data_IF_137204949074
#
_entry.id   IF_137204949074
#
_cell.length_a   1.000
_cell.length_b   1.000
_cell.length_c   1.000
_cell.angle_alpha   90.00
_cell.angle_beta   90.00
_cell.angle_gamma   90.00
#
_symmetry.space_group_name_H-M   'P 1'
#
loop_
_entity.id
_entity.type
_entity.pdbx_description
1 polymer ?
#
# COMPACT_ATOMS: atom_id res chain seq x y z
N UNK A 1 1.27 37.78 53.33
CA UNK A 1 -0.06 37.12 52.20
C UNK A 1 0.72 37.05 51.13
N UNK A 2 0.76 35.60 50.41
CA UNK A 2 1.50 35.07 49.47
C UNK A 2 0.01 35.00 48.49
N UNK A 3 0.01 35.38 46.83
CA UNK A 3 -1.06 35.07 46.20
C UNK A 3 -0.70 34.16 45.12
N UNK A 4 -1.63 32.67 45.90
CA UNK A 4 -0.70 31.41 44.69
C UNK A 4 -1.79 31.91 43.25
N UNK A 5 -1.57 32.21 42.33
CA UNK A 5 -1.83 32.19 41.11
C UNK A 5 -2.00 31.14 40.65
N UNK A 6 -3.61 30.22 40.53
CA UNK A 6 -3.91 28.96 39.50
C UNK A 6 -3.63 28.93 38.47
N UNK A 7 -2.90 28.58 37.56
CA UNK A 7 -3.41 28.59 36.24
C UNK A 7 -4.21 27.46 35.72
N UNK A 8 -5.32 27.48 35.41
CA UNK A 8 -6.28 26.41 34.55
C UNK A 8 -5.70 26.04 33.04
N UNK A 9 -4.94 24.98 33.13
CA UNK A 9 -4.84 24.89 31.28
C UNK A 9 -6.07 23.99 30.83
N UNK A 10 -6.77 23.99 30.48
CA UNK A 10 -7.48 23.97 29.05
C UNK A 10 -7.35 22.93 27.72
N UNK A 11 -7.03 21.70 27.40
CA UNK A 11 -6.60 21.23 26.62
C UNK A 11 -7.92 21.06 25.45
N UNK A 12 -7.57 20.76 24.38
CA UNK A 12 -8.76 20.71 23.13
C UNK A 12 -9.03 19.50 22.91
N UNK A 13 -9.86 19.19 23.30
CA UNK A 13 -10.63 17.45 22.99
C UNK A 13 -10.57 17.48 21.58
N UNK A 14 -9.81 16.39 20.73
CA UNK A 14 -9.49 15.81 19.54
C UNK A 14 -10.70 14.61 19.60
N UNK A 15 -11.63 14.76 18.87
CA UNK A 15 -12.99 13.30 18.38
C UNK A 15 -11.60 12.39 18.09
N UNK A 16 -11.95 10.95 18.36
CA UNK A 16 -11.55 9.85 17.77
C UNK A 16 -12.11 9.43 16.65
N UNK A 17 -11.63 9.66 15.20
CA UNK A 17 -12.59 9.20 14.57
C UNK A 17 -12.16 7.72 14.42
N UNK A 18 -12.86 6.47 14.73
CA UNK A 18 -12.65 5.59 14.03
C UNK A 18 -13.10 4.76 12.30
N UNK A 19 -11.77 4.28 11.62
CA UNK A 19 -11.99 4.33 10.27
C UNK A 19 -12.95 2.65 10.31
N UNK A 20 -13.98 3.12 9.27
CA UNK A 20 -14.68 2.24 8.85
C UNK A 20 -14.48 1.03 8.36
N UNK A 21 -14.16 -0.11 8.13
CA UNK A 21 -13.73 -0.89 7.13
C UNK A 21 -14.51 -1.43 6.23
N UNK A 22 -14.03 -0.94 4.81
CA UNK A 22 -14.84 -1.06 3.88
C UNK A 22 -14.41 -2.28 3.55
N UNK A 23 -15.56 -3.37 3.30
CA UNK A 23 -15.43 -4.38 3.00
C UNK A 23 -14.94 -4.94 1.35
N UNK A 24 -13.74 -5.76 0.89
CA UNK A 24 -13.36 -5.95 -0.03
C UNK A 24 -13.94 -6.97 -1.14
N UNK A 25 -14.41 -6.04 -2.27
CA UNK A 25 -15.21 -6.52 -3.59
C UNK A 25 -14.17 -7.93 -4.20
N UNK A 26 -14.50 -8.29 -3.94
CA UNK A 26 -14.12 -10.18 -4.98
C UNK A 26 -14.28 -9.79 -6.23
N UNK A 27 -13.38 -9.14 -7.14
CA UNK A 27 -13.52 -9.19 -8.64
C UNK A 27 -13.48 -11.06 -8.69
N UNK A 28 -14.60 -11.65 -9.45
CA UNK A 28 -14.68 -12.76 -9.80
C UNK A 28 -14.64 -12.21 -11.06
N UNK A 29 -13.76 -12.97 -11.71
CA UNK A 29 -13.42 -12.77 -13.32
C UNK A 29 -14.79 -13.87 -14.61
N UNK A 30 -15.91 -13.11 -14.45
CA UNK A 30 -16.76 -13.78 -15.32
C UNK A 30 -16.41 -13.31 -16.62
N UNK A 31 -16.61 -14.55 -17.85
CA UNK A 31 -16.29 -14.09 -19.02
C UNK A 31 -17.48 -13.61 -19.49
N UNK A 32 -17.87 -12.54 -20.25
CA UNK A 32 -19.23 -12.23 -20.75
C UNK A 32 -18.87 -12.25 -22.52
N UNK A 33 -19.63 -13.19 -22.94
CA UNK A 33 -19.83 -13.30 -24.53
C UNK A 33 -20.32 -12.38 -24.96
N UNK A 34 -19.87 -11.66 -26.12
CA UNK A 34 -21.05 -10.48 -26.79
C UNK A 34 -21.65 -11.46 -27.74
N UNK A 35 -22.80 -11.61 -28.56
CA UNK A 35 -23.28 -12.07 -29.41
C UNK A 35 -23.36 -11.01 -30.52
N UNK A 36 -22.72 -11.89 -31.74
CA UNK A 36 -23.37 -10.85 -32.97
C UNK A 36 -24.58 -10.79 -33.08
N UNK A 37 -24.59 -9.73 -33.54
CA UNK A 37 -26.23 -8.78 -34.45
C UNK A 37 -25.66 -8.51 -35.65
N UNK A 38 -26.54 -8.65 -36.78
CA UNK A 38 -26.19 -8.53 -38.15
C UNK A 38 -26.86 -7.09 -38.58
N UNK A 39 -26.22 -6.29 -39.23
CA UNK A 39 -26.93 -4.95 -39.94
C UNK A 39 -28.13 -5.56 -40.08
N UNK A 40 -29.15 -4.92 -40.35
CA UNK A 40 -30.43 -5.03 -41.59
C UNK A 40 -30.29 -3.57 -42.51
N UNK A 41 -30.29 -4.87 -43.80
CA UNK A 41 -30.11 -3.75 -44.94
C UNK A 41 -31.66 -3.34 -45.52
N UNK A 42 -32.01 -1.77 -45.50
CA UNK A 42 -33.47 -1.26 -46.18
C UNK A 42 -33.10 -0.71 -47.04
N UNK A 43 -33.25 -0.66 -48.23
CA UNK A 43 -33.46 -0.24 -49.59
C UNK A 43 -34.29 1.08 -49.38
N UNK A 44 -34.18 1.92 -50.29
CA UNK A 44 -34.58 2.67 -51.33
C UNK A 44 -34.41 4.05 -51.43
N UNK A 45 -33.61 3.87 -52.90
CA UNK A 45 -33.99 3.38 -54.06
C UNK A 45 -35.95 4.01 -54.39
N UNK A 46 -36.01 5.35 -54.09
CA UNK A 46 -37.12 6.57 -54.33
C UNK A 46 -36.99 7.69 -54.36
N UNK A 47 -36.77 8.35 -55.54
CA UNK A 47 -36.73 9.62 -55.49
C UNK A 47 -35.76 10.12 -56.35
N UNK A 48 -35.88 10.43 -58.03
CA UNK A 48 -35.37 11.64 -58.62
C UNK A 48 -35.73 10.89 -60.04
N UNK A 49 -37.05 11.30 -60.24
CA UNK A 49 -37.78 11.66 -61.66
C UNK A 49 -37.78 13.19 -61.77
N UNK A 50 -36.90 13.67 -62.04
CA UNK A 50 -36.63 14.95 -62.60
C UNK A 50 -35.46 15.10 -63.99
N UNK A 51 -35.45 15.27 -65.00
CA UNK A 51 -34.63 16.27 -65.95
C UNK A 51 -33.53 16.98 -65.57
N UNK A 52 -32.79 16.69 -65.32
CA UNK A 52 -31.34 17.64 -65.39
C UNK A 52 -30.41 17.30 -66.79
N UNK A 53 -30.05 17.63 -67.31
CA UNK A 53 -29.08 18.13 -67.96
C UNK A 53 -27.59 17.75 -67.67
N UNK A 54 -27.28 16.47 -68.43
CA UNK A 54 -25.89 16.15 -68.06
C UNK A 54 -24.92 17.23 -68.96
N UNK A 55 -24.03 17.99 -67.70
CA UNK A 55 -23.28 19.13 -67.97
C UNK A 55 -22.21 18.26 -68.77
N UNK A 56 -21.52 18.71 -69.87
CA UNK A 56 -20.88 18.20 -70.77
C UNK A 56 -19.43 17.96 -70.33
N UNK A 57 -19.00 16.77 -70.44
CA UNK A 57 -17.33 16.42 -69.23
C UNK A 57 -16.36 17.73 -70.09
N UNK A 58 -15.37 18.44 -69.90
CA UNK A 58 -14.77 18.92 -70.34
C UNK A 58 -13.20 18.17 -70.44
N UNK A 59 -12.64 17.50 -71.70
CA UNK A 59 -11.42 16.76 -71.96
C UNK A 59 -10.49 17.11 -71.66
N UNK A 60 -10.17 18.35 -71.03
CA UNK A 60 -8.94 19.55 -70.61
C UNK A 60 -8.80 19.41 -69.25
N UNK A 61 -10.04 18.88 -68.71
CA UNK A 61 -9.91 19.05 -66.86
C UNK A 61 -10.26 17.68 -66.23
N UNK A 62 -9.03 16.95 -65.56
CA UNK A 62 -9.10 16.14 -64.67
C UNK A 62 -10.61 15.80 -63.90
N UNK A 63 -11.28 14.79 -64.04
CA UNK A 63 -12.53 14.59 -63.17
C UNK A 63 -11.97 14.64 -61.94
N UNK A 64 -12.64 15.47 -60.91
CA UNK A 64 -12.43 16.10 -59.59
C UNK A 64 -13.13 14.70 -58.86
N UNK A 65 -12.89 13.70 -59.19
CA UNK A 65 -12.98 12.28 -58.52
C UNK A 65 -12.36 13.09 -57.26
N UNK A 66 -13.32 12.62 -55.42
CA UNK A 66 -12.70 12.46 -54.83
C UNK A 66 -11.40 11.22 -54.87
N UNK A 67 -9.91 11.52 -54.83
CA UNK A 67 -8.97 10.47 -54.98
C UNK A 67 -9.07 9.55 -53.99
N UNK A 68 -9.87 8.46 -53.74
CA UNK A 68 -9.82 7.55 -53.01
C UNK A 68 -8.30 7.48 -52.76
N UNK A 69 -7.73 7.62 -51.56
CA UNK A 69 -6.07 7.55 -51.25
C UNK A 69 -7.07 5.85 -50.73
N UNK A 70 -6.05 5.25 -52.10
CA UNK A 70 -6.74 3.36 -52.35
C UNK A 70 -5.23 2.95 -50.96
N UNK A 71 -5.61 3.19 -49.72
CA UNK A 71 -4.80 2.19 -48.93
C UNK A 71 -5.82 0.93 -48.98
N UNK A 72 -5.70 -0.01 -50.00
CA UNK A 72 -6.15 -1.18 -50.08
C UNK A 72 -6.50 -2.41 -48.37
N UNK A 73 -5.70 -1.73 -48.13
CA UNK A 73 -5.57 -2.21 -46.61
C UNK A 73 -6.14 -1.88 -45.09
N UNK A 74 -7.18 -2.91 -45.05
CA UNK A 74 -8.36 -2.48 -43.66
C UNK A 74 -7.27 -2.36 -42.54
N UNK A 75 -7.46 -1.77 -41.64
CA UNK A 75 -6.44 -1.20 -40.21
C UNK A 75 -6.01 -2.34 -39.80
N UNK A 76 -7.07 -3.19 -39.89
CA UNK A 76 -6.36 -4.63 -39.24
C UNK A 76 -5.56 -5.66 -40.22
N UNK A 77 -5.22 -5.09 -41.59
CA UNK A 77 -4.34 -6.23 -42.10
C UNK A 77 -3.12 -4.92 -42.27
N UNK A 78 -3.11 -3.56 -41.89
CA UNK A 78 -1.98 -2.72 -42.01
C UNK A 78 -1.39 -2.75 -40.43
N UNK A 79 -2.33 -3.17 -39.53
CA UNK A 79 -1.47 -3.63 -38.73
C UNK A 79 -0.71 -4.74 -38.01
N UNK A 80 -1.49 -5.99 -39.55
CA UNK A 80 -0.69 -6.94 -39.29
C UNK A 80 0.51 -6.87 -39.70
N UNK A 81 0.43 -6.26 -41.25
CA UNK A 81 1.67 -5.80 -42.06
C UNK A 81 2.73 -5.26 -41.37
N UNK A 82 2.43 -4.30 -40.20
CA UNK A 82 3.05 -3.46 -39.41
C UNK A 82 4.19 -4.27 -38.08
N UNK A 83 3.17 -5.24 -37.28
CA UNK A 83 3.81 -5.90 -36.55
C UNK A 83 4.59 -7.32 -37.38
N UNK A 84 4.26 -7.64 -38.34
CA UNK A 84 4.96 -8.55 -39.79
C UNK A 84 6.59 -7.82 -39.58
N UNK A 85 6.72 -6.17 -39.88
CA UNK A 85 7.45 -5.67 -40.81
C UNK A 85 8.65 -5.25 -38.52
N UNK A 86 7.74 -5.08 -37.84
CA UNK A 86 8.87 -4.73 -36.81
C UNK A 86 9.40 -6.15 -35.97
N UNK A 87 8.53 -7.63 -36.64
CA UNK A 87 9.07 -8.78 -36.17
C UNK A 87 10.53 -9.07 -37.67
N UNK A 88 10.24 -8.90 -38.40
CA UNK A 88 11.27 -8.80 -39.46
C UNK A 88 12.67 -7.91 -39.21
N UNK A 89 12.78 -6.62 -38.47
CA UNK A 89 13.69 -5.95 -38.74
C UNK A 89 14.07 -6.63 -37.19
N UNK A 90 13.94 -6.46 -35.99
CA UNK A 90 13.50 -7.28 -34.82
C UNK A 90 14.99 -8.75 -35.36
N UNK A 91 14.51 -9.43 -35.75
CA UNK A 91 15.36 -10.64 -36.31
C UNK A 91 16.25 -10.29 -37.20
N UNK A 92 16.08 -9.61 -38.26
CA UNK A 92 17.49 -8.97 -39.11
C UNK A 92 18.22 -8.70 -37.99
N UNK A 93 18.08 -6.90 -37.40
CA UNK A 93 18.92 -7.10 -35.97
C UNK A 93 20.04 -7.78 -35.37
N UNK A 94 18.98 -8.98 -34.99
CA UNK A 94 19.35 -10.24 -34.12
C UNK A 94 20.80 -10.80 -34.96
N UNK A 95 20.33 -11.22 -36.02
CA UNK A 95 20.94 -11.89 -37.16
C UNK A 95 22.03 -11.21 -37.75
N UNK A 96 21.96 -9.93 -37.94
CA UNK A 96 22.73 -8.42 -38.25
C UNK A 96 24.14 -8.77 -37.31
N UNK A 97 23.44 -8.51 -35.66
CA UNK A 97 24.64 -8.43 -34.33
C UNK A 97 25.50 -10.16 -34.58
N UNK A 98 25.11 -11.01 -34.85
CA UNK A 98 25.48 -12.68 -34.62
C UNK A 98 26.39 -12.39 -36.37
N UNK A 99 25.48 -12.23 -37.09
CA UNK A 99 26.84 -12.06 -38.39
C UNK A 99 28.10 -10.97 -38.02
N UNK A 100 27.93 -9.99 -37.58
CA UNK A 100 29.06 -8.69 -36.86
C UNK A 100 30.01 -9.81 -36.12
N UNK A 101 29.65 -10.45 -35.32
CA UNK A 101 30.62 -11.43 -34.38
C UNK A 101 31.47 -12.68 -34.80
N UNK A 102 30.67 -13.25 -36.42
CA UNK A 102 31.23 -14.37 -36.79
C UNK A 102 32.58 -13.84 -38.07
N UNK A 103 32.69 -12.81 -38.06
CA UNK A 103 34.03 -12.33 -38.69
C UNK A 103 35.16 -11.82 -37.52
N UNK A 104 36.33 -12.26 -37.14
CA UNK A 104 37.00 -11.86 -36.10
C UNK A 104 38.51 -12.95 -36.78
N UNK A 105 39.99 -12.50 -37.00
CA UNK A 105 40.77 -13.41 -37.27
C UNK A 105 40.82 -13.55 -35.86
N UNK A 106 41.40 -15.52 -36.09
CA UNK A 106 41.35 -16.00 -34.74
C UNK A 106 42.13 -16.04 -33.48
N UNK A 107 42.97 -15.04 -33.58
CA UNK A 107 43.87 -14.29 -32.35
C UNK A 107 43.24 -13.07 -31.09
N UNK A 108 42.16 -12.31 -31.61
CA UNK A 108 41.08 -11.58 -31.04
C UNK A 108 40.24 -12.69 -30.63
N UNK A 109 39.68 -13.78 -30.46
CA UNK A 109 38.21 -14.16 -30.35
C UNK A 109 38.89 -14.41 -28.49
N UNK A 110 39.91 -14.63 -28.31
CA UNK A 110 40.34 -15.35 -27.23
C UNK A 110 40.48 -14.67 -26.17
N UNK A 111 40.60 -13.52 -26.40
CA UNK A 111 40.99 -11.89 -25.28
C UNK A 111 39.21 -11.86 -25.22
N UNK A 112 38.25 -11.51 -26.16
CA UNK A 112 36.78 -11.40 -25.97
C UNK A 112 36.29 -12.02 -25.17
N UNK A 113 36.08 -13.50 -25.66
CA UNK A 113 35.86 -14.14 -24.88
C UNK A 113 36.23 -14.41 -23.12
N UNK A 114 37.90 -14.25 -22.61
CA UNK A 114 38.36 -14.37 -21.71
C UNK A 114 37.71 -12.76 -21.01
N UNK A 115 37.27 -11.79 -21.41
CA UNK A 115 36.65 -10.80 -21.00
C UNK A 115 35.37 -10.38 -21.01
N UNK A 116 34.66 -11.13 -21.40
CA UNK A 116 33.19 -11.61 -21.37
C UNK A 116 33.35 -12.07 -20.05
N UNK A 117 33.80 -13.07 -19.69
CA UNK A 117 33.53 -14.67 -19.25
C UNK A 117 34.36 -13.46 -17.34
N UNK A 118 35.48 -13.18 -17.43
CA UNK A 118 35.73 -12.26 -16.60
C UNK A 118 34.90 -11.10 -15.74
N UNK A 119 34.14 -10.38 -17.01
CA UNK A 119 33.03 -9.52 -16.81
C UNK A 119 31.60 -9.94 -16.17
N UNK A 120 31.21 -11.28 -16.81
CA UNK A 120 30.16 -12.11 -16.13
C UNK A 120 30.52 -12.75 -15.02
N UNK A 121 31.67 -13.26 -14.55
CA UNK A 121 32.02 -13.89 -13.26
C UNK A 121 31.94 -12.80 -12.52
N UNK A 122 32.60 -11.27 -12.51
CA UNK A 122 32.41 -10.11 -11.71
C UNK A 122 31.64 -9.90 -11.66
N UNK A 123 30.39 -9.70 -12.45
CA UNK A 123 28.97 -9.26 -12.02
C UNK A 123 27.97 -10.15 -11.05
N UNK A 124 28.28 -11.39 -11.65
CA UNK A 124 28.06 -12.69 -10.87
C UNK A 124 28.10 -12.60 -9.26
N UNK A 125 29.42 -12.26 -8.94
CA UNK A 125 29.91 -12.37 -7.59
C UNK A 125 29.15 -10.84 -7.07
N UNK A 126 28.97 -9.80 -7.58
CA UNK A 126 28.39 -8.24 -7.04
C UNK A 126 27.03 -8.69 -6.99
N UNK A 127 26.60 -9.63 -7.74
CA UNK A 127 24.87 -9.69 -7.38
C UNK A 127 25.04 -10.90 -6.38
N UNK A 128 25.56 -11.37 -5.78
CA UNK A 128 25.86 -12.48 -5.15
C UNK A 128 26.37 -11.82 -3.95
N UNK A 129 27.11 -10.72 -3.67
CA UNK A 129 27.56 -10.02 -2.61
C UNK A 129 26.28 -9.20 -2.16
N UNK A 130 25.29 -8.91 -3.14
CA UNK A 130 24.22 -7.40 -3.55
C UNK A 130 22.84 -8.64 -2.61
N UNK A 131 22.77 -9.81 -2.90
CA UNK A 131 21.64 -10.56 -2.32
C UNK A 131 22.06 -10.51 -0.72
N UNK A 132 23.35 -10.85 -0.61
CA UNK A 132 23.54 -11.42 0.78
C UNK A 132 23.90 -9.98 1.78
N UNK A 133 23.66 -9.04 1.04
CA UNK A 133 23.11 -7.77 1.66
C UNK A 133 22.11 -7.33 2.01
N UNK A 134 21.41 -7.79 1.01
CA UNK A 134 19.64 -7.82 1.21
C UNK A 134 18.99 -8.50 1.87
N UNK A 135 19.33 -9.85 2.04
CA UNK A 135 18.64 -10.61 3.00
C UNK A 135 19.15 -10.44 4.33
N UNK A 136 20.53 -9.81 4.43
CA UNK A 136 21.05 -9.49 5.89
C UNK A 136 20.50 -8.29 6.13
N UNK A 137 19.94 -7.14 5.45
CA UNK A 137 19.24 -6.25 6.11
C UNK A 137 17.51 -6.39 6.44
N UNK A 138 17.07 -7.75 5.34
CA UNK A 138 15.59 -8.14 5.32
C UNK A 138 15.85 -8.54 7.15
N UNK A 139 16.57 -9.70 7.44
CA UNK A 139 16.91 -10.54 8.47
C UNK A 139 17.05 -9.10 10.20
N UNK A 140 18.15 -8.22 9.87
CA UNK A 140 17.71 -7.38 11.14
C UNK A 140 16.39 -6.40 10.96
N UNK A 141 16.12 -6.31 9.78
CA UNK A 141 14.21 -5.45 9.96
C UNK A 141 13.52 -6.08 10.83
N UNK A 142 13.40 -7.22 10.42
CA UNK A 142 12.82 -8.35 10.64
C UNK A 142 13.23 -8.67 12.27
N UNK A 143 14.19 -8.70 13.21
CA UNK A 143 14.32 -8.69 14.63
C UNK A 143 14.42 -7.48 15.24
N UNK A 144 14.54 -6.30 14.24
CA UNK A 144 14.15 -5.09 15.16
C UNK A 144 12.44 -4.98 15.70
N UNK A 145 11.38 -5.01 14.12
CA UNK A 145 10.34 -5.76 14.87
C UNK A 145 10.07 -6.56 16.05
N UNK A 146 10.81 -7.63 15.22
CA UNK A 146 10.45 -8.41 16.94
C UNK A 146 11.04 -8.10 18.46
N UNK A 147 11.94 -7.42 18.61
CA UNK A 147 12.61 -6.83 19.68
C UNK A 147 11.92 -5.64 20.19
N UNK A 148 11.31 -4.62 19.51
CA UNK A 148 9.97 -3.65 19.67
C UNK A 148 8.96 -4.32 20.39
N UNK A 149 8.17 -5.68 19.53
CA UNK A 149 6.98 -6.27 20.05
C UNK A 149 7.53 -6.72 21.16
N UNK A 150 8.33 -7.44 21.56
CA UNK A 150 8.38 -8.16 22.58
C UNK A 150 8.99 -6.89 23.89
N UNK A 151 9.84 -5.52 23.85
CA UNK A 151 9.45 -4.72 24.12
C UNK A 151 7.99 -4.39 25.13
N UNK A 152 7.51 -3.98 24.29
CA UNK A 152 5.74 -3.66 24.40
C UNK A 152 5.30 -4.34 25.34
N UNK A 153 5.84 -5.80 24.91
CA UNK A 153 4.93 -6.63 25.73
C UNK A 153 5.34 -6.90 27.28
N UNK A 154 6.08 -6.81 27.61
CA UNK A 154 7.33 -6.34 28.54
C UNK A 154 6.92 -5.53 29.33
N UNK A 155 6.90 -4.02 28.54
CA UNK A 155 6.22 -2.80 28.97
C UNK A 155 4.96 -3.12 29.97
N UNK A 156 4.08 -3.35 29.07
CA UNK A 156 2.55 -3.31 29.43
C UNK A 156 2.69 -4.65 30.03
N UNK A 157 3.10 -5.29 30.47
CA UNK A 157 2.81 -6.46 31.45
C UNK A 157 3.63 -6.11 33.38
N UNK A 158 4.61 -5.14 32.47
CA UNK A 158 5.31 -4.66 33.72
C UNK A 158 4.14 -3.44 34.80
N UNK A 159 3.64 -2.67 33.59
CA UNK A 159 2.33 -1.47 34.00
C UNK A 159 1.68 -2.19 34.33
N UNK A 160 0.88 -3.54 34.61
CA UNK A 160 -0.29 -4.32 35.09
C UNK A 160 0.04 -4.87 36.16
N UNK A 161 1.76 -5.37 36.27
CA UNK A 161 1.75 -5.66 37.69
C UNK A 161 2.13 -4.61 38.35
N UNK A 162 2.50 -3.63 38.10
CA UNK A 162 2.67 -2.39 39.09
C UNK A 162 1.09 -1.55 39.49
N UNK A 163 0.11 -1.89 38.66
CA UNK A 163 -1.27 -1.42 38.97
C UNK A 163 -1.45 -2.37 40.03
N UNK A 164 -1.86 -3.23 39.95
CA UNK A 164 -2.26 -4.52 40.43
C UNK A 164 -1.57 -4.88 42.30
N UNK A 165 0.13 -4.40 42.14
CA UNK A 165 0.68 -4.20 43.54
C UNK A 165 -0.12 -3.38 44.40
N UNK A 166 -0.06 -2.19 43.31
CA UNK A 166 -0.80 -0.73 44.08
C UNK A 166 -1.82 -1.05 44.51
N UNK A 167 -2.69 -1.49 43.74
CA UNK A 167 -4.46 -2.11 44.35
C UNK A 167 -4.09 -2.92 45.46
N UNK A 168 -3.24 -3.72 45.72
CA UNK A 168 -3.57 -4.56 46.74
C UNK A 168 -2.70 -3.72 47.99
N UNK A 169 -1.55 -3.04 47.84
CA UNK A 169 -1.22 -2.41 48.71
C UNK A 169 -2.36 -1.29 49.20
N UNK A 170 -3.56 -0.72 48.45
CA UNK A 170 -4.03 0.34 48.91
C UNK A 170 -4.89 -0.29 49.42
N UNK A 171 -5.48 -1.42 48.99
CA UNK A 171 -6.83 -2.39 50.16
C UNK A 171 -6.17 -2.73 51.42
N UNK A 172 -4.67 -3.75 51.62
CA UNK A 172 -3.86 -3.48 52.57
C UNK A 172 -3.79 -2.40 53.68
N UNK A 173 -3.69 -1.04 53.26
CA UNK A 173 -3.67 -0.21 54.12
C UNK A 173 -5.45 0.74 54.18
N UNK A 174 -6.14 -0.06 53.70
CA UNK A 174 -7.29 0.67 53.93
C UNK A 174 -8.00 -0.57 54.74
N UNK A 175 -7.05 -2.09 55.29
CA UNK A 175 -7.75 -3.07 56.08
C UNK A 175 -7.20 -2.37 57.30
N UNK A 176 -6.23 -2.35 57.35
CA UNK A 176 -5.16 -1.97 58.18
C UNK A 176 -5.46 0.09 59.26
N UNK A 177 -6.01 0.62 58.70
CA UNK A 177 -6.75 1.65 59.05
C UNK A 177 -8.14 1.91 59.59
N UNK A 178 -8.65 0.51 59.03
CA UNK A 178 -9.95 0.13 59.55
C UNK A 178 -9.82 -0.68 60.81
N UNK A 179 -8.81 -1.64 60.65
CA UNK A 179 -8.31 -2.33 62.25
C UNK A 179 -7.98 -1.22 63.43
N UNK A 180 -7.42 -0.30 62.62
CA UNK A 180 -6.99 0.68 63.82
C UNK A 180 -7.90 1.56 64.60
N UNK A 181 -8.78 2.18 63.28
CA UNK A 181 -9.45 2.68 64.20
C UNK A 181 -10.83 1.98 64.71
N UNK A 182 -10.93 1.02 64.77
CA UNK A 182 -11.66 0.00 65.26
C UNK A 182 -10.96 -0.57 66.79
N UNK A 183 -9.87 -0.36 66.95
CA UNK A 183 -9.09 -0.73 67.75
C UNK A 183 -8.98 -0.09 69.27
N UNK A 184 -8.84 1.70 68.54
CA UNK A 184 -8.68 3.23 69.10
C UNK A 184 -10.39 3.23 69.76
N UNK A 185 -11.46 2.98 69.25
CA UNK A 185 -13.01 2.85 69.10
C UNK A 185 -13.37 1.73 70.70
N UNK A 186 -12.23 0.66 70.63
CA UNK A 186 -12.79 0.33 71.90
C UNK A 186 -11.50 0.40 73.03
N UNK A 187 -10.24 1.22 72.77
CA UNK A 187 -9.85 1.43 73.97
C UNK A 187 -10.20 2.90 74.38
N UNK A 188 -10.82 4.15 73.78
CA UNK A 188 -11.97 4.69 74.09
C UNK A 188 -12.66 4.53 74.96
N UNK A 189 -13.69 3.83 74.47
CA UNK A 189 -14.78 3.11 75.20
C UNK A 189 -13.72 2.47 76.95
N UNK A 190 -13.18 1.88 76.65
CA UNK A 190 -12.71 1.19 78.08
C UNK A 190 -11.94 2.47 78.88
N UNK A 191 -11.36 3.57 78.05
CA UNK A 191 -11.17 4.34 79.13
C UNK A 191 -12.08 5.07 80.09
N UNK A 192 -13.20 5.27 78.42
CA UNK A 192 -14.46 5.83 79.24
C UNK A 192 -15.31 5.20 80.32
N UNK A 193 -14.79 4.06 80.40
CA UNK A 193 -15.15 3.41 81.98
C UNK A 193 -14.46 3.10 83.22
N UNK A 194 -13.46 2.99 82.71
CA UNK A 194 -12.49 3.84 83.79
C UNK A 194 -12.44 5.38 84.49
N UNK A 195 -13.07 5.96 83.49
CA UNK A 195 -12.75 7.54 83.88
C UNK A 195 -14.21 7.95 83.30
N UNK A 196 -15.43 7.97 83.88
CA UNK A 196 -16.47 8.29 83.67
C UNK A 196 -16.68 9.88 83.52
N UNK A 197 -17.08 10.56 82.56
CA UNK A 197 -17.10 11.91 82.54
C UNK A 197 -17.87 12.44 83.85
N UNK A 198 -17.65 13.04 84.11
CA UNK A 198 -18.11 13.83 85.57
C UNK A 198 -19.75 14.84 84.41
N UNK A 199 -20.16 14.56 84.33
CA UNK A 199 -21.33 15.53 83.48
C UNK A 199 -21.87 16.47 84.49
N UNK A 200 -21.89 16.33 86.03
CA UNK A 200 -22.64 16.92 86.97
C UNK A 200 -22.37 18.28 86.75
N UNK A 201 -21.07 18.74 87.00
CA UNK A 201 -20.27 20.13 86.75
C UNK A 201 -20.34 21.20 85.71
N UNK A 202 -20.83 21.26 84.57
CA UNK A 202 -21.10 21.73 83.07
C UNK A 202 -22.32 22.58 82.57
N UNK A 203 -23.24 22.22 83.44
CA UNK A 203 -24.70 23.05 83.67
C UNK A 203 -24.66 24.07 84.94
N UNK A 204 -24.75 24.86 84.38
CA UNK A 204 -25.46 26.08 85.73
C UNK A 204 -26.38 26.66 85.33
#
# INVERSE_FOLDING_TARGET
HVFTTTASISTPSTPVCFPHSTPAARQSCCLVVTPMTFPNISDSARLWTSTQNIPRLNPLHPPMVHKRTVSLETPAVHHHNHQRTLIISQVLFVLFDLKSHHQVPSGIQVDKNNHFSLTSLCVSQQLSTRVQEAEHLQEVDRLALSSEREQRIRHSKAMSAYRDENKRLMEQSWRDRALTRSQEALKERELLRLNPINWSGTLK
#
